data_IF_553269638166
#
_entry.id   IF_553269638166
#
_cell.length_a   1.000
_cell.length_b   1.000
_cell.length_c   1.000
_cell.angle_alpha   90.00
_cell.angle_beta   90.00
_cell.angle_gamma   90.00
#
_symmetry.space_group_name_H-M   'P 1'
#
loop_
_entity.id
_entity.type
_entity.pdbx_description
1 polymer ?
#
# COMPACT_ATOMS: atom_id res chain seq x y z
N UNK A 1 16.27 -18.41 11.03
CA UNK A 1 17.31 -17.53 10.65
C UNK A 1 17.09 -16.36 10.39
N UNK A 2 15.90 -15.76 11.05
CA UNK A 2 15.49 -14.48 11.05
C UNK A 2 15.81 -13.77 12.67
N UNK A 3 15.98 -14.08 13.40
CA UNK A 3 16.15 -13.60 15.03
C UNK A 3 17.61 -12.53 14.97
N UNK A 4 18.80 -12.96 14.52
CA UNK A 4 19.22 -12.15 14.28
C UNK A 4 19.61 -10.93 13.19
N UNK A 5 18.39 -10.28 12.42
CA UNK A 5 17.89 -9.41 11.51
C UNK A 5 17.30 -8.18 12.91
N UNK A 6 16.79 -8.69 14.01
CA UNK A 6 16.42 -7.47 14.73
C UNK A 6 17.72 -6.81 15.39
N UNK A 7 18.75 -7.24 15.48
CA UNK A 7 19.70 -6.57 16.78
C UNK A 7 20.79 -5.53 15.88
N UNK A 8 20.63 -5.66 14.20
CA UNK A 8 21.39 -4.72 13.25
C UNK A 8 19.45 -3.64 13.49
N UNK A 9 19.20 -3.36 14.18
CA UNK A 9 18.87 -1.75 14.00
C UNK A 9 19.78 -0.80 13.53
N UNK A 10 20.06 -0.48 12.19
CA UNK A 10 21.12 -0.11 11.47
C UNK A 10 21.61 1.41 12.16
N UNK A 11 22.43 1.21 12.74
CA UNK A 11 23.37 2.25 13.35
C UNK A 11 23.28 3.82 12.38
N UNK A 12 22.51 3.76 11.34
CA UNK A 12 22.17 4.79 10.42
C UNK A 12 20.81 5.60 10.50
N UNK A 13 19.98 4.39 11.38
CA UNK A 13 18.65 4.47 11.70
C UNK A 13 18.68 5.39 13.41
N UNK A 14 19.51 4.79 14.06
CA UNK A 14 19.63 5.10 15.65
C UNK A 14 20.19 6.50 15.38
N UNK A 15 21.37 6.86 14.65
CA UNK A 15 21.86 8.09 14.80
C UNK A 15 21.54 9.37 14.54
N UNK A 16 20.30 9.70 13.86
CA UNK A 16 19.38 10.82 14.00
C UNK A 16 18.62 11.28 15.31
N UNK A 17 18.18 9.60 15.63
CA UNK A 17 17.55 9.70 16.68
C UNK A 17 18.42 10.33 18.19
N UNK A 18 19.70 9.49 18.38
CA UNK A 18 20.89 10.12 19.07
C UNK A 18 21.71 11.53 19.14
N UNK A 19 21.52 11.80 17.63
CA UNK A 19 21.80 13.62 17.43
C UNK A 19 20.92 14.37 17.96
N UNK A 20 19.76 13.86 17.05
CA UNK A 20 18.37 14.97 17.90
C UNK A 20 18.51 14.58 19.74
N UNK A 21 18.62 13.41 20.41
CA UNK A 21 18.76 13.83 21.57
C UNK A 21 20.29 14.09 22.47
N UNK A 22 21.09 14.47 21.96
CA UNK A 22 22.17 14.92 21.59
C UNK A 22 22.33 16.59 22.03
N UNK A 23 21.27 17.24 20.38
CA UNK A 23 21.27 18.63 20.50
C UNK A 23 20.30 18.51 21.42
N UNK A 24 19.31 18.16 21.77
CA UNK A 24 18.44 18.68 23.12
C UNK A 24 18.83 18.81 24.36
N UNK A 25 20.09 17.98 24.24
CA UNK A 25 20.93 17.67 25.74
C UNK A 25 21.75 19.12 25.85
N UNK A 26 22.59 18.78 24.45
CA UNK A 26 23.46 19.64 24.23
C UNK A 26 23.28 21.65 24.45
N UNK A 27 21.33 21.25 23.87
CA UNK A 27 20.35 22.90 23.68
C UNK A 27 20.44 23.19 25.40
N UNK A 28 20.16 22.52 26.45
CA UNK A 28 19.91 22.56 28.18
C UNK A 28 21.54 22.86 28.26
N UNK A 29 22.41 22.58 27.96
CA UNK A 29 23.78 22.61 29.00
C UNK A 29 24.37 24.37 28.29
N UNK A 30 24.19 24.51 26.63
CA UNK A 30 24.85 25.61 25.65
C UNK A 30 23.39 26.76 26.07
N UNK A 31 21.95 25.99 26.31
CA UNK A 31 20.98 27.28 26.78
C UNK A 31 21.88 27.77 28.24
N UNK A 32 22.26 26.85 29.53
CA UNK A 32 22.49 27.36 30.51
C UNK A 32 24.01 28.01 30.26
N UNK A 33 24.88 27.65 29.80
CA UNK A 33 26.24 28.33 29.78
C UNK A 33 25.86 29.34 28.76
N UNK A 34 25.16 29.66 27.93
CA UNK A 34 24.34 31.07 27.23
C UNK A 34 23.46 32.02 27.94
N UNK A 35 22.79 31.49 28.82
CA UNK A 35 22.50 32.03 29.89
C UNK A 35 23.18 32.58 30.82
N UNK A 36 24.37 31.74 31.61
CA UNK A 36 24.92 32.61 32.23
C UNK A 36 26.46 33.74 31.74
N UNK A 37 26.75 33.33 30.30
CA UNK A 37 27.26 34.21 29.59
C UNK A 37 25.79 35.85 29.22
N UNK A 38 25.00 35.47 28.94
CA UNK A 38 23.91 36.56 28.52
C UNK A 38 23.56 37.36 29.85
N UNK A 39 23.61 36.74 31.21
CA UNK A 39 23.61 37.20 32.40
C UNK A 39 24.22 38.11 32.80
N UNK A 40 25.83 37.89 32.80
CA UNK A 40 27.06 38.85 32.89
C UNK A 40 27.29 39.62 32.06
N UNK A 41 26.97 39.29 30.71
CA UNK A 41 26.48 40.54 29.27
C UNK A 41 26.00 41.87 30.11
N UNK A 42 24.66 41.30 30.77
CA UNK A 42 22.96 41.68 31.08
C UNK A 42 24.07 42.74 32.02
N UNK A 43 24.41 41.71 33.06
CA UNK A 43 24.98 43.06 34.59
C UNK A 43 26.31 43.99 33.95
N UNK A 44 26.93 43.65 33.32
CA UNK A 44 27.85 44.66 32.68
C UNK A 44 26.93 45.81 31.87
N UNK A 45 26.32 45.56 31.26
CA UNK A 45 25.16 46.69 30.40
C UNK A 45 24.53 46.72 30.86
N UNK A 46 23.84 46.54 32.42
CA UNK A 46 22.41 46.84 33.25
C UNK A 46 21.33 47.17 32.11
N UNK A 47 21.46 45.63 31.75
CA UNK A 47 19.85 45.27 30.82
C UNK A 47 18.98 44.91 31.75
N UNK A 48 17.80 45.42 31.64
CA UNK A 48 16.61 44.77 32.39
C UNK A 48 16.61 43.33 32.11
N UNK A 49 16.01 42.68 33.31
CA UNK A 49 15.51 41.10 32.79
C UNK A 49 14.66 40.47 32.38
N UNK A 50 13.81 41.76 31.60
CA UNK A 50 12.53 41.48 31.03
C UNK A 50 13.25 41.40 29.15
N UNK A 51 13.67 41.97 29.02
CA UNK A 51 14.60 42.15 27.64
C UNK A 51 14.96 41.06 27.28
N UNK A 52 16.00 40.61 28.35
CA UNK A 52 16.79 39.27 27.50
C UNK A 52 15.51 38.34 27.72
N UNK A 53 14.92 38.02 28.60
CA UNK A 53 13.36 36.85 28.00
C UNK A 53 12.78 37.16 27.39
N UNK A 54 12.55 38.34 26.23
CA UNK A 54 12.02 39.14 25.38
C UNK A 54 12.70 38.58 24.11
N UNK A 55 14.33 38.53 24.33
CA UNK A 55 15.09 38.11 23.13
C UNK A 55 15.50 36.23 22.97
N UNK A 56 15.38 36.03 24.18
CA UNK A 56 15.52 34.39 24.22
C UNK A 56 14.05 33.69 23.68
N UNK A 57 12.78 34.47 23.54
CA UNK A 57 11.39 34.28 22.79
C UNK A 57 11.75 34.92 21.37
N UNK A 58 12.16 35.56 20.91
CA UNK A 58 12.33 35.91 19.67
C UNK A 58 13.25 35.05 18.79
N UNK A 59 14.44 34.29 19.22
CA UNK A 59 15.31 33.47 19.06
C UNK A 59 14.56 32.26 18.87
N UNK A 60 13.66 31.70 19.99
CA UNK A 60 12.69 30.70 19.93
C UNK A 60 11.72 30.50 18.66
N UNK A 61 11.11 31.51 18.55
CA UNK A 61 10.41 31.92 17.49
C UNK A 61 10.98 32.16 15.85
N UNK A 62 12.27 32.91 16.04
CA UNK A 62 13.12 32.76 15.04
C UNK A 62 13.32 31.00 14.26
N UNK A 63 14.09 30.15 15.47
CA UNK A 63 14.24 28.72 15.15
C UNK A 63 13.12 28.23 14.87
N UNK A 64 11.49 28.12 15.26
CA UNK A 64 10.80 27.12 14.78
C UNK A 64 10.42 27.72 13.71
N UNK A 65 10.03 29.16 12.73
CA UNK A 65 10.28 29.60 11.75
C UNK A 65 11.19 29.28 10.92
N UNK A 66 12.00 29.39 11.12
CA UNK A 66 13.21 28.77 9.89
C UNK A 66 13.04 27.07 10.38
N UNK A 67 13.27 25.91 11.13
CA UNK A 67 12.57 25.11 11.36
C UNK A 67 11.00 24.34 10.22
N UNK A 68 10.33 25.03 10.09
CA UNK A 68 9.01 25.21 9.70
C UNK A 68 9.36 25.80 7.79
N UNK A 69 10.31 26.52 7.60
CA UNK A 69 10.89 26.74 6.42
C UNK A 69 11.78 25.79 5.88
N UNK A 70 12.63 24.92 6.49
CA UNK A 70 13.26 23.75 6.19
C UNK A 70 12.53 22.32 5.95
N UNK A 71 11.67 22.56 7.07
CA UNK A 71 10.82 21.24 7.28
C UNK A 71 10.80 20.35 5.35
N UNK A 72 10.99 20.99 4.43
CA UNK A 72 10.70 20.56 3.13
C UNK A 72 11.99 19.61 3.08
N UNK A 73 13.39 20.18 3.72
CA UNK A 73 14.29 19.50 3.34
C UNK A 73 14.22 18.24 4.09
N UNK A 74 13.89 18.72 5.17
CA UNK A 74 13.98 17.41 6.45
C UNK A 74 13.34 16.24 5.91
N UNK A 75 11.77 16.78 6.03
CA UNK A 75 10.96 15.19 5.15
C UNK A 75 10.46 15.49 4.09
N UNK A 76 11.76 15.17 3.26
CA UNK A 76 11.45 15.02 1.64
C UNK A 76 10.90 13.25 2.60
N UNK A 77 10.22 12.67 2.28
CA UNK A 77 9.55 11.13 2.22
C UNK A 77 10.51 10.58 0.82
N UNK A 78 11.75 10.31 1.03
CA UNK A 78 12.36 9.14 0.03
C UNK A 78 11.72 7.84 0.27
N UNK A 79 10.99 7.41 -0.50
CA UNK A 79 10.40 5.91 -0.82
C UNK A 79 11.66 4.72 -0.51
N UNK A 80 12.16 4.31 0.27
CA UNK A 80 13.36 3.65 0.47
C UNK A 80 12.88 2.33 -0.47
N UNK A 81 13.91 2.20 -1.85
CA UNK A 81 13.69 0.90 -2.86
C UNK A 81 12.50 0.60 -2.69
N UNK A 82 12.07 0.81 -3.88
CA UNK A 82 11.63 -0.20 -4.95
C UNK A 82 12.29 -1.34 -5.75
N UNK A 83 12.38 -2.89 -4.38
CA UNK A 83 13.16 -3.48 -5.37
C UNK A 83 12.63 -3.53 -6.64
N UNK A 84 13.20 -3.43 -7.79
CA UNK A 84 12.47 -3.59 -8.75
C UNK A 84 12.66 -5.08 -9.31
N UNK A 85 11.33 -5.91 -9.74
CA UNK A 85 11.74 -7.24 -10.45
C UNK A 85 12.12 -8.30 -9.59
N UNK A 86 12.13 -8.00 -8.21
CA UNK A 86 11.69 -9.08 -6.93
C UNK A 86 10.66 -9.80 -7.64
N UNK A 87 10.39 -11.49 -7.70
CA UNK A 87 9.47 -11.76 -7.73
C UNK A 87 8.52 -11.30 -6.13
N UNK A 88 7.64 -11.96 -6.12
CA UNK A 88 6.64 -11.75 -5.25
C UNK A 88 6.85 -12.86 -4.22
N UNK A 89 6.82 -12.89 -3.07
CA UNK A 89 6.97 -14.20 -2.14
C UNK A 89 5.13 -14.67 -2.05
N UNK A 90 4.76 -15.86 -1.81
CA UNK A 90 3.22 -16.14 -1.87
C UNK A 90 2.92 -15.62 -0.71
N UNK A 91 1.80 -15.01 -0.62
CA UNK A 91 0.99 -14.57 0.74
C UNK A 91 -0.44 -15.31 0.74
N UNK A 92 -0.58 -15.69 1.93
CA UNK A 92 -1.68 -16.44 2.43
C UNK A 92 -3.48 -15.11 2.43
N UNK A 93 -2.87 -13.77 2.41
CA UNK A 93 -4.06 -13.43 2.25
C UNK A 93 -3.75 -12.36 0.97
N UNK A 94 -4.49 -12.56 0.18
CA UNK A 94 -4.68 -11.55 -1.06
C UNK A 94 -5.92 -10.47 -1.41
N UNK A 95 -5.86 -8.49 -1.16
CA UNK A 95 -6.34 -8.15 -1.50
C UNK A 95 -6.55 -7.36 -3.09
N UNK A 96 -7.73 -7.58 -3.71
CA UNK A 96 -7.36 -7.29 -5.43
C UNK A 96 -8.48 -6.38 -5.53
N UNK A 97 -8.57 -5.62 -6.31
CA UNK A 97 -9.48 -4.70 -7.03
C UNK A 97 -10.29 -5.29 -8.37
N UNK A 98 -10.91 -5.22 -8.18
CA UNK A 98 -12.31 -6.34 -9.59
C UNK A 98 -12.26 -5.54 -10.74
N UNK A 99 -11.55 -4.92 -11.95
CA UNK A 99 -11.99 -4.22 -12.54
C UNK A 99 -13.62 -4.73 -13.27
N UNK A 100 -14.26 -3.74 -13.78
CA UNK A 100 -15.51 -4.37 -14.81
C UNK A 100 -15.62 -4.76 -15.72
N UNK A 101 -16.13 -5.59 -16.19
CA UNK A 101 -15.92 -6.33 -17.65
C UNK A 101 -16.76 -4.74 -18.71
N UNK A 102 -16.55 -4.58 -19.42
CA UNK A 102 -17.55 -3.68 -20.60
C UNK A 102 -18.26 -5.03 -21.40
N UNK A 103 -19.65 -4.53 -20.70
CA UNK A 103 -20.76 -5.75 -21.36
C UNK A 103 -21.38 -5.27 -22.91
N UNK A 104 -20.28 -4.75 -23.75
CA UNK A 104 -20.99 -4.62 -24.94
C UNK A 104 -21.61 -6.00 -25.27
N UNK A 105 -22.39 -5.48 -26.31
CA UNK A 105 -24.18 -6.27 -26.20
C UNK A 105 -23.94 -7.74 -26.66
N UNK A 106 -23.33 -8.29 -26.78
CA UNK A 106 -23.05 -9.64 -26.80
C UNK A 106 -21.77 -10.71 -26.87
N UNK A 107 -21.03 -10.51 -26.44
CA UNK A 107 -19.52 -11.31 -26.43
C UNK A 107 -19.10 -11.73 -25.45
N UNK A 108 -19.71 -11.67 -24.05
CA UNK A 108 -19.60 -12.03 -22.38
C UNK A 108 -20.58 -13.12 -21.98
N UNK A 109 -20.18 -13.92 -21.74
CA UNK A 109 -21.25 -15.48 -20.87
C UNK A 109 -20.99 -15.26 -19.85
N UNK A 110 -21.50 -14.94 -18.78
CA UNK A 110 -21.19 -15.45 -17.05
C UNK A 110 -19.60 -14.77 -17.26
N UNK A 111 -19.53 -13.61 -17.58
CA UNK A 111 -17.94 -12.95 -17.38
C UNK A 111 -17.24 -13.51 -18.49
N UNK A 112 -16.91 -14.76 -19.14
CA UNK A 112 -15.97 -15.49 -20.31
C UNK A 112 -16.58 -14.54 -21.43
N UNK A 113 -15.44 -14.08 -22.25
CA UNK A 113 -15.87 -13.88 -23.70
C UNK A 113 -15.62 -14.88 -24.40
N UNK A 114 -16.63 -14.63 -25.65
CA UNK A 114 -17.31 -16.24 -26.33
C UNK A 114 -16.06 -16.49 -26.90
N UNK A 115 -15.01 -15.79 -27.08
CA UNK A 115 -13.96 -16.30 -28.00
C UNK A 115 -12.83 -17.57 -26.74
N UNK A 116 -13.31 -17.39 -25.95
CA UNK A 116 -12.03 -18.21 -24.73
C UNK A 116 -13.09 -19.52 -24.13
N UNK A 117 -12.50 -20.40 -23.97
CA UNK A 117 -13.33 -21.54 -23.27
C UNK A 117 -12.29 -21.83 -22.30
N UNK A 118 -12.62 -21.70 -21.51
CA UNK A 118 -11.97 -22.60 -19.36
C UNK A 118 -11.63 -23.73 -19.55
N UNK A 119 -10.88 -24.38 -19.55
CA UNK A 119 -10.49 -25.59 -19.33
C UNK A 119 -10.62 -26.96 -17.95
N UNK A 120 -11.03 -25.65 -17.07
CA UNK A 120 -10.81 -25.71 -15.23
C UNK A 120 -9.38 -25.93 -15.06
N UNK A 121 -8.44 -25.63 -16.02
CA UNK A 121 -6.85 -25.68 -15.14
C UNK A 121 -6.07 -24.44 -15.67
N UNK A 122 -5.73 -23.86 -14.88
CA UNK A 122 -5.80 -22.43 -14.20
C UNK A 122 -4.22 -22.37 -15.64
N UNK A 123 -3.03 -23.23 -15.30
CA UNK A 123 -2.01 -23.34 -16.35
C UNK A 123 -1.96 -23.32 -17.65
N UNK A 124 -2.91 -24.41 -18.27
CA UNK A 124 -3.64 -24.34 -19.61
C UNK A 124 -4.53 -23.24 -20.11
N UNK A 125 -5.41 -22.80 -19.17
CA UNK A 125 -6.18 -21.59 -19.60
C UNK A 125 -5.38 -20.15 -20.11
N UNK A 126 -4.39 -20.07 -18.81
CA UNK A 126 -3.45 -18.93 -19.31
C UNK A 126 -2.42 -18.95 -20.30
N UNK A 127 -1.91 -19.90 -20.75
CA UNK A 127 -1.15 -20.50 -21.53
C UNK A 127 -2.04 -20.25 -23.04
N UNK A 128 -3.18 -20.32 -23.19
CA UNK A 128 -3.83 -20.60 -24.05
C UNK A 128 -4.33 -18.98 -24.05
N UNK A 129 -4.65 -18.03 -22.88
CA UNK A 129 -5.14 -16.67 -23.17
C UNK A 129 -3.54 -16.24 -24.23
N UNK A 130 -2.38 -16.52 -23.35
CA UNK A 130 -0.92 -15.40 -23.71
C UNK A 130 -1.35 -16.20 -25.53
N UNK A 131 -1.32 -17.38 -26.02
CA UNK A 131 -1.07 -17.54 -27.23
C UNK A 131 -2.32 -16.66 -28.15
N UNK A 132 -2.81 -16.71 -27.56
CA UNK A 132 -4.64 -15.76 -28.71
C UNK A 132 -3.81 -14.16 -28.14
N UNK A 133 -3.37 -13.87 -27.66
CA UNK A 133 -2.78 -12.45 -27.56
C UNK A 133 -2.02 -12.43 -28.18
N UNK A 134 -0.95 -13.54 -28.86
CA UNK A 134 0.18 -13.34 -29.73
C UNK A 134 -0.47 -13.29 -31.38
N UNK A 135 -1.93 -13.93 -31.45
CA UNK A 135 -2.17 -14.42 -32.94
C UNK A 135 -3.46 -12.71 -33.44
N UNK A 136 -4.06 -12.47 -31.74
CA UNK A 136 -4.95 -11.23 -31.88
C UNK A 136 -4.92 -10.47 -30.63
N UNK A 137 -3.95 -9.14 -31.00
CA UNK A 137 -4.22 -8.30 -29.36
C UNK A 137 -5.22 -7.55 -29.37
N UNK A 138 -6.51 -7.34 -29.74
CA UNK A 138 -7.62 -7.35 -29.21
C UNK A 138 -7.95 -8.11 -28.54
N UNK A 139 -7.60 -9.43 -28.33
CA UNK A 139 -8.30 -10.61 -27.44
C UNK A 139 -7.54 -10.58 -26.00
N UNK A 140 -8.19 -9.29 -25.37
CA UNK A 140 -7.44 -9.34 -24.00
C UNK A 140 -8.53 -9.31 -23.30
N UNK A 141 -8.44 -10.25 -22.14
CA UNK A 141 -9.58 -9.84 -21.30
C UNK A 141 -8.96 -9.70 -19.84
N UNK A 142 -10.03 -8.59 -19.09
CA UNK A 142 -9.60 -7.77 -17.63
C UNK A 142 -9.48 -8.99 -16.73
N UNK A 143 -10.31 -10.14 -16.22
CA UNK A 143 -9.86 -10.85 -15.66
C UNK A 143 -9.02 -12.18 -15.94
N UNK A 144 -8.14 -12.12 -16.53
CA UNK A 144 -7.20 -12.96 -17.10
C UNK A 144 -5.51 -12.39 -15.69
N UNK A 145 -5.50 -11.13 -15.44
CA UNK A 145 -4.92 -10.33 -14.73
C UNK A 145 -4.76 -10.76 -13.11
N UNK A 146 -6.07 -10.87 -12.39
CA UNK A 146 -6.48 -10.91 -11.37
C UNK A 146 -6.21 -13.08 -11.55
N UNK A 147 -6.79 -13.36 -12.21
CA UNK A 147 -6.34 -14.72 -12.05
C UNK A 147 -4.89 -15.25 -12.36
N UNK A 148 -3.99 -14.47 -12.86
CA UNK A 148 -2.32 -14.48 -13.14
C UNK A 148 -2.04 -14.42 -11.57
N UNK A 149 -2.52 -13.14 -10.73
CA UNK A 149 -2.19 -12.78 -9.23
C UNK A 149 -2.51 -13.74 -8.60
N UNK A 150 -3.59 -14.62 -8.46
CA UNK A 150 -4.26 -15.90 -7.32
C UNK A 150 -3.47 -16.72 -8.27
N UNK A 151 -2.95 -17.51 -8.67
CA UNK A 151 -2.12 -18.60 -9.50
C UNK A 151 -0.83 -18.47 -8.78
N UNK A 152 -0.32 -16.73 -8.59
CA UNK A 152 1.15 -16.73 -8.11
C UNK A 152 0.73 -17.40 -6.50
N UNK A 153 0.01 -17.17 -5.72
CA UNK A 153 -0.54 -17.27 -4.36
C UNK A 153 -1.10 -18.76 -3.99
N UNK A 154 -1.13 -19.37 -4.73
CA UNK A 154 -2.35 -20.24 -4.97
C UNK A 154 -2.17 -21.31 -3.78
N UNK A 155 -1.14 -21.95 -3.66
CA UNK A 155 -0.25 -22.84 -2.73
C UNK A 155 -0.32 -22.36 -1.01
N UNK A 156 -0.39 -21.57 -0.85
CA UNK A 156 -0.58 -20.78 0.51
C UNK A 156 -1.56 -19.85 0.88
N UNK A 157 -2.26 -19.45 0.00
CA UNK A 157 -3.34 -18.63 -0.43
C UNK A 157 -4.53 -19.18 0.98
N UNK A 158 -4.93 -18.96 1.43
CA UNK A 158 -6.35 -18.63 2.47
C UNK A 158 -7.21 -18.09 2.49
N UNK A 159 -7.22 -16.63 2.34
CA UNK A 159 -8.26 -15.80 1.87
C UNK A 159 -7.79 -14.75 0.88
N UNK A 160 -9.03 -14.39 -0.36
CA UNK A 160 -9.35 -13.36 -1.25
C UNK A 160 -9.95 -12.53 -0.87
N UNK A 161 -9.90 -10.95 -0.39
CA UNK A 161 -11.01 -10.48 -0.36
C UNK A 161 -11.10 -9.09 -1.75
N UNK A 162 -11.85 -9.29 -2.18
CA UNK A 162 -12.28 -8.70 -3.89
C UNK A 162 -12.75 -6.67 -3.08
N UNK A 163 -12.41 -6.42 -3.74
CA UNK A 163 -12.57 -4.76 -3.41
C UNK A 163 -13.66 -4.48 -5.22
N UNK A 164 -14.77 -4.38 -5.09
CA UNK A 164 -15.48 -3.85 -6.93
C UNK A 164 -15.61 -2.75 -6.23
N UNK A 165 -15.73 -2.21 -7.85
CA UNK A 165 -16.36 -0.87 -8.01
C UNK A 165 -18.19 -0.81 -7.75
N UNK A 166 -18.85 0.20 -7.99
CA UNK A 166 -20.45 0.33 -8.50
C UNK A 166 -20.50 -0.80 -10.04
N UNK A 167 -19.43 -1.06 -10.72
CA UNK A 167 -20.45 -1.36 -12.22
C UNK A 167 -19.73 -2.91 -11.83
N UNK A 168 -18.43 -3.29 -11.14
CA UNK A 168 -17.91 -4.97 -11.07
C UNK A 168 -18.45 -5.55 -9.85
N UNK A 169 -19.36 -5.07 -9.01
CA UNK A 169 -20.12 -5.75 -7.75
C UNK A 169 -21.36 -6.38 -8.91
N UNK A 170 -21.67 -6.13 -9.57
CA UNK A 170 -22.92 -6.99 -10.11
C UNK A 170 -22.62 -7.95 -10.52
N UNK A 171 -20.92 -8.35 -11.63
CA UNK A 171 -20.42 -9.28 -11.85
C UNK A 171 -19.85 -10.14 -11.10
N UNK A 172 -19.34 -9.87 -9.43
CA UNK A 172 -18.42 -10.39 -8.62
C UNK A 172 -18.76 -12.28 -8.84
N UNK A 173 -19.79 -12.08 -8.60
CA UNK A 173 -20.75 -13.24 -8.86
C UNK A 173 -20.01 -14.72 -9.79
N UNK A 174 -20.18 -13.74 -11.13
CA UNK A 174 -19.10 -14.40 -12.02
C UNK A 174 -17.98 -15.05 -12.02
N UNK A 175 -17.49 -14.02 -11.92
CA UNK A 175 -15.75 -13.94 -11.31
C UNK A 175 -15.59 -15.04 -9.98
N UNK A 176 -16.38 -15.31 -9.32
CA UNK A 176 -16.67 -16.04 -7.89
C UNK A 176 -16.72 -17.34 -8.57
N UNK A 177 -17.77 -17.50 -9.69
CA UNK A 177 -17.83 -19.26 -10.49
C UNK A 177 -16.60 -19.25 -11.24
N UNK A 178 -16.29 -18.32 -12.06
CA UNK A 178 -14.94 -18.65 -12.52
C UNK A 178 -13.73 -19.33 -11.40
N UNK A 179 -13.38 -19.17 -10.09
CA UNK A 179 -12.49 -19.28 -9.01
C UNK A 179 -12.61 -21.04 -8.82
N UNK A 180 -13.96 -20.90 -8.67
CA UNK A 180 -14.33 -22.06 -8.08
C UNK A 180 -14.59 -22.88 -9.47
N UNK A 181 -14.11 -22.99 -10.81
CA UNK A 181 -14.16 -23.72 -11.17
C UNK A 181 -12.68 -24.76 -11.38
N UNK A 182 -11.46 -23.75 -11.05
CA UNK A 182 -10.36 -24.14 -10.71
C UNK A 182 -9.96 -25.27 -9.52
N UNK A 183 -9.76 -26.14 -9.37
CA UNK A 183 -9.15 -27.42 -8.31
C UNK A 183 -8.42 -26.50 -7.59
N UNK A 184 -7.29 -25.66 -8.16
CA UNK A 184 -5.93 -24.89 -7.04
C UNK A 184 -7.17 -23.29 -6.24
N UNK A 185 -8.20 -23.23 -6.60
CA UNK A 185 -8.97 -22.27 -5.97
C UNK A 185 -9.85 -22.67 -5.08
N UNK A 186 -10.18 -23.68 -5.08
CA UNK A 186 -11.33 -24.33 -4.13
C UNK A 186 -10.43 -24.24 -2.62
N UNK A 187 -9.35 -24.18 -2.25
CA UNK A 187 -8.70 -24.31 -0.90
C UNK A 187 -8.85 -22.75 0.33
N UNK A 188 -9.48 -21.61 -0.65
CA UNK A 188 -9.63 -20.55 -0.10
C UNK A 188 -10.92 -20.03 -0.24
N UNK A 189 -11.26 -18.73 1.09
CA UNK A 189 -12.50 -18.37 0.97
C UNK A 189 -12.03 -16.80 0.47
N UNK A 190 -13.60 -16.86 -0.67
CA UNK A 190 -13.60 -15.13 -1.12
C UNK A 190 -14.69 -14.66 -0.25
N UNK A 191 -13.54 -12.96 -0.05
CA UNK A 191 -15.03 -12.24 0.66
C UNK A 191 -14.80 -10.98 -0.45
N UNK A 192 -16.15 -10.36 -0.04
CA UNK A 192 -16.04 -8.90 -0.53
C UNK A 192 -16.18 -7.43 0.47
N UNK A 193 -15.09 -7.06 -0.01
CA UNK A 193 -15.20 -5.66 0.81
C UNK A 193 -16.42 -4.65 0.45
N UNK A 194 -17.60 -4.53 1.20
CA UNK A 194 -18.51 -3.32 0.78
C UNK A 194 -18.60 -2.69 1.60
N UNK A 195 -19.59 -1.34 1.17
CA UNK A 195 -19.90 -0.21 1.71
C UNK A 195 -21.07 -0.63 1.73
N UNK A 196 -21.49 -0.87 3.43
CA UNK A 196 -22.97 -0.79 4.02
C UNK A 196 -23.93 1.11 3.48
N UNK A 197 -25.04 0.53 2.97
CA UNK A 197 -26.25 1.86 3.12
C UNK A 197 -25.74 3.56 4.13
N UNK A 198 -25.25 2.47 5.45
CA UNK A 198 -24.92 3.46 6.46
C UNK A 198 -23.65 3.89 6.45
N UNK A 199 -22.79 3.71 5.44
CA UNK A 199 -21.63 3.89 4.82
C UNK A 199 -20.24 3.02 5.69
N UNK A 200 -20.61 1.86 6.41
CA UNK A 200 -20.15 1.00 7.39
C UNK A 200 -19.38 0.29 6.38
N UNK A 201 -17.86 -0.28 6.58
CA UNK A 201 -17.06 -0.98 5.86
C UNK A 201 -17.57 -2.30 6.14
N UNK A 202 -17.73 -3.12 5.60
CA UNK A 202 -18.12 -4.66 6.24
C UNK A 202 -17.76 -5.92 5.39
N UNK A 203 -16.91 -7.27 5.76
CA UNK A 203 -16.49 -8.38 4.86
C UNK A 203 -17.53 -8.95 4.21
N UNK A 204 -17.98 -9.56 3.77
CA UNK A 204 -18.67 -10.80 3.52
C UNK A 204 -18.29 -11.46 2.72
N UNK A 205 -19.05 -13.01 2.74
CA UNK A 205 -18.64 -13.99 2.11
C UNK A 205 -19.12 -13.85 0.24
N UNK A 206 -18.07 -14.15 -0.34
CA UNK A 206 -18.60 -14.15 -1.61
C UNK A 206 -19.57 -15.23 -2.55
N UNK A 207 -20.50 -15.07 -2.76
CA UNK A 207 -21.39 -16.22 -2.91
C UNK A 207 -21.71 -16.16 -4.91
N UNK A 208 -21.95 -16.88 -5.35
CA UNK A 208 -22.70 -16.83 -6.73
C UNK A 208 -23.79 -16.67 -7.10
N UNK A 209 -24.56 -15.56 -6.22
CA UNK A 209 -25.34 -15.31 -6.70
C UNK A 209 -24.81 -13.42 -6.88
N UNK A 210 -25.94 -12.70 -7.79
CA UNK A 210 -25.33 -11.47 -8.20
C UNK A 210 -25.83 -10.28 -7.49
N UNK A 211 -24.86 -9.62 -7.02
CA UNK A 211 -24.99 -8.14 -5.85
C UNK A 211 -25.31 -6.74 -7.15
N UNK A 212 -26.08 -5.78 -6.27
CA UNK A 212 -26.29 -4.80 -7.17
C UNK A 212 -25.93 -3.75 -6.50
N UNK A 213 -25.50 -4.27 -5.43
CA UNK A 213 -25.38 -2.51 -4.70
C UNK A 213 -23.90 -2.88 -3.77
N UNK A 214 -23.30 -2.26 -2.61
CA UNK A 214 -22.11 -2.13 -2.05
C UNK A 214 -20.72 -1.96 -2.31
N UNK A 215 -20.77 -1.67 -3.72
CA UNK A 215 -19.22 -1.11 -4.46
C UNK A 215 -18.75 -0.16 -3.99
N UNK A 216 -17.51 0.43 -4.63
CA UNK A 216 -16.85 1.48 -4.41
C UNK A 216 -16.84 2.31 -5.87
N UNK A 217 -16.99 3.74 -5.29
CA UNK A 217 -16.39 4.64 -6.59
C UNK A 217 -15.26 4.56 -6.67
N UNK A 218 -14.40 4.10 -7.46
CA UNK A 218 -13.23 3.93 -7.88
C UNK A 218 -12.53 5.23 -7.96
N UNK A 219 -13.09 6.21 -8.34
CA UNK A 219 -12.41 7.62 -8.47
C UNK A 219 -12.34 8.33 -7.23
N UNK A 220 -12.99 7.89 -6.12
CA UNK A 220 -13.06 8.32 -4.88
C UNK A 220 -11.56 8.43 -3.95
N UNK A 221 -10.97 8.71 -3.85
CA UNK A 221 -9.59 8.24 -3.46
C UNK A 221 -9.89 8.41 -1.76
N UNK A 222 -10.08 9.37 -1.17
CA UNK A 222 -10.77 8.95 0.26
C UNK A 222 -11.47 8.69 1.07
N UNK A 223 -12.45 8.42 0.20
CA UNK A 223 -13.38 6.50 0.31
C UNK A 223 -12.64 5.42 0.14
N UNK A 224 -11.70 5.16 -0.70
CA UNK A 224 -10.87 3.81 -1.04
C UNK A 224 -9.86 3.92 0.44
N UNK A 225 -9.57 5.08 0.79
CA UNK A 225 -8.31 5.20 1.90
C UNK A 225 -9.04 4.95 2.82
N UNK A 226 -10.12 5.00 2.91
CA UNK A 226 -11.14 5.07 4.57
C UNK A 226 -11.48 3.07 4.23
N UNK A 227 -12.31 2.97 3.44
CA UNK A 227 -12.16 1.48 3.10
C UNK A 227 -10.94 0.30 3.45
N UNK A 228 -10.07 0.88 3.03
CA UNK A 228 -8.86 0.10 3.24
C UNK A 228 -7.54 0.08 4.24
N UNK A 229 -8.46 1.33 5.62
CA UNK A 229 -8.15 1.27 6.51
C UNK A 229 -8.96 0.79 7.75
N UNK A 230 -10.14 0.12 7.22
CA UNK A 230 -11.00 -0.34 8.06
C UNK A 230 -10.48 -1.92 7.40
N UNK A 231 -10.51 -2.26 6.68
CA UNK A 231 -10.13 -3.77 6.11
C UNK A 231 -8.96 -3.90 7.01
N UNK A 232 -8.01 -3.13 7.25
CA UNK A 232 -6.51 -3.10 7.90
C UNK A 232 -6.82 -3.94 9.48
N UNK A 233 -7.93 -3.28 10.04
CA UNK A 233 -8.28 -2.98 11.60
C UNK A 233 -9.23 -4.68 11.50
N UNK A 234 -10.02 -4.82 10.48
CA UNK A 234 -10.63 -6.27 10.55
C UNK A 234 -9.83 -7.20 10.41
N UNK A 235 -8.52 -7.07 9.64
CA UNK A 235 -7.40 -8.12 10.14
C UNK A 235 -6.76 -8.08 10.80
N UNK A 236 -6.26 -6.81 11.18
CA UNK A 236 -5.68 -6.56 13.21
C UNK A 236 -6.49 -7.46 14.43
N UNK A 237 -7.80 -7.09 13.98
CA UNK A 237 -8.76 -7.87 14.93
C UNK A 237 -8.88 -9.00 14.44
N UNK A 238 -9.02 -9.81 13.42
CA UNK A 238 -8.73 -11.30 13.13
C UNK A 238 -7.12 -11.68 13.40
N UNK A 239 -6.19 -11.04 14.33
CA UNK A 239 -5.05 -11.00 14.46
C UNK A 239 -4.02 -12.02 12.92
N UNK A 240 -4.56 -11.50 11.75
CA UNK A 240 -3.59 -11.55 10.76
C UNK A 240 -2.51 -10.39 10.62
N UNK A 241 -0.96 -11.50 10.46
CA UNK A 241 0.02 -10.56 10.34
C UNK A 241 0.22 -9.37 9.29
N UNK A 242 0.41 -8.55 9.09
CA UNK A 242 0.41 -7.60 8.11
C UNK A 242 1.62 -7.73 7.04
N UNK A 243 2.60 -8.57 7.06
CA UNK A 243 3.68 -9.18 6.46
C UNK A 243 2.94 -10.53 5.92
N UNK A 244 1.85 -10.66 5.87
CA UNK A 244 1.01 -12.02 5.30
C UNK A 244 0.19 -11.26 4.65
N UNK A 245 0.08 -10.10 4.34
CA UNK A 245 -1.00 -9.48 2.96
C UNK A 245 -0.11 -8.77 2.04
N UNK A 246 -0.89 -9.25 1.08
CA UNK A 246 -0.71 -9.22 -0.04
C UNK A 246 -1.65 -8.13 -1.08
N UNK A 247 -1.45 -6.61 -1.62
CA UNK A 247 -2.33 -5.77 -2.34
C UNK A 247 -2.15 -5.75 -3.59
N UNK A 248 -2.93 -6.40 -4.74
CA UNK A 248 -2.80 -6.54 -6.38
C UNK A 248 -3.41 -5.62 -6.54
N UNK A 249 -3.14 -4.48 -7.25
CA UNK A 249 -3.65 -3.18 -7.62
C UNK A 249 -3.46 -3.34 -9.41
N UNK A 250 -3.22 -4.59 -9.90
CA UNK A 250 -3.30 -4.63 -11.37
C UNK A 250 -4.93 -4.44 -12.11
N UNK A 251 -5.76 -4.69 -11.33
CA UNK A 251 -7.06 -4.09 -11.49
C UNK A 251 -7.53 -3.00 -10.91
N UNK A 252 -9.17 -2.57 -11.52
CA UNK A 252 -9.62 -1.22 -11.15
C UNK A 252 -8.93 0.07 -12.33
N UNK A 253 -9.00 0.77 -11.43
CA UNK A 253 -9.22 2.27 -12.56
C UNK A 253 -7.32 2.80 -11.83
N UNK A 254 -7.04 4.31 -12.25
CA UNK A 254 -5.83 4.98 -11.45
C UNK A 254 -5.15 4.81 -10.04
N UNK A 255 -6.74 5.25 -10.12
CA UNK A 255 -6.90 5.89 -8.26
C UNK A 255 -7.06 4.33 -7.62
N UNK A 256 -7.16 3.57 -7.53
CA UNK A 256 -7.51 2.26 -7.09
C UNK A 256 -5.97 2.44 -7.08
N UNK A 257 -5.21 1.98 -7.54
CA UNK A 257 -3.78 1.75 -7.76
C UNK A 257 -2.68 2.71 -7.09
N UNK A 258 -3.11 4.22 -7.02
CA UNK A 258 -2.50 4.79 -6.12
C UNK A 258 -2.59 4.76 -4.74
N UNK A 259 -4.00 4.05 -4.31
CA UNK A 259 -4.58 3.34 -2.70
C UNK A 259 -4.20 2.32 -2.66
N UNK A 260 -4.35 1.63 -3.50
CA UNK A 260 -3.55 0.10 -2.96
C UNK A 260 -1.91 0.37 -2.43
N UNK A 261 -1.10 1.38 -3.45
CA UNK A 261 0.01 1.43 -2.94
C UNK A 261 0.51 2.01 -1.84
N UNK A 262 -0.45 3.69 -1.59
CA UNK A 262 -0.39 4.28 -0.63
C UNK A 262 -0.62 3.61 0.73
N UNK A 263 -1.80 2.67 1.07
CA UNK A 263 -1.80 2.03 2.22
C UNK A 263 -0.75 0.76 2.87
N UNK A 264 0.08 1.05 1.58
CA UNK A 264 0.97 -0.01 2.15
C UNK A 264 2.29 0.77 2.94
N UNK A 265 2.28 2.04 2.66
CA UNK A 265 3.65 2.98 3.47
C UNK A 265 3.69 2.90 4.52
N UNK A 266 5.24 2.74 5.24
CA UNK A 266 5.46 2.27 6.01
C UNK A 266 4.31 0.95 6.96
N UNK A 267 4.27 0.06 6.08
CA UNK A 267 3.55 -1.37 6.72
C UNK A 267 4.18 -2.07 6.29
N UNK A 268 3.96 -3.96 6.61
CA UNK A 268 4.71 -4.68 6.74
C UNK A 268 4.41 -5.39 5.17
N UNK A 269 3.08 -4.53 4.91
CA UNK A 269 2.48 -5.30 3.93
C UNK A 269 2.77 -5.04 2.43
N UNK A 270 2.83 -6.08 1.63
CA UNK A 270 3.47 -5.35 0.39
C UNK A 270 2.35 -5.08 -0.93
N UNK A 271 2.92 -4.67 -1.95
CA UNK A 271 1.57 -4.30 -3.00
C UNK A 271 2.21 -5.47 -4.30
N UNK A 272 1.50 -5.84 -5.51
CA UNK A 272 2.08 -6.39 -6.31
C UNK A 272 0.90 -5.77 -7.51
N UNK A 273 1.87 -5.80 -8.64
CA UNK A 273 1.57 -6.02 -10.00
C UNK A 273 1.68 -6.75 -11.01
N UNK A 274 0.43 -7.34 -11.65
CA UNK A 274 0.97 -7.86 -13.24
C UNK A 274 1.14 -7.39 -14.30
N UNK A 275 2.43 -7.97 -14.90
CA UNK A 275 2.46 -7.09 -15.88
C UNK A 275 1.73 -7.18 -17.34
N UNK A 276 1.30 -6.01 -18.06
CA UNK A 276 0.55 -6.61 -19.26
C UNK A 276 0.99 -6.77 -20.06
N UNK A 277 2.60 -6.62 -19.87
CA UNK A 277 3.08 -7.17 -21.71
C UNK A 277 3.75 -8.33 -21.15
N UNK A 278 4.37 -9.56 -22.17
CA UNK A 278 5.31 -10.82 -21.75
C UNK A 278 6.56 -9.71 -21.03
N UNK A 279 6.77 -10.84 -20.07
CA UNK A 279 6.59 -12.37 -19.76
C UNK A 279 5.22 -12.25 -18.71
N UNK A 280 4.48 -11.38 -18.33
CA UNK A 280 3.45 -11.35 -17.45
C UNK A 280 3.44 -11.39 -16.29
N UNK A 281 4.98 -11.47 -15.87
CA UNK A 281 5.59 -11.27 -14.71
C UNK A 281 4.35 -11.02 -13.37
N UNK A 282 4.29 -11.66 -12.83
CA UNK A 282 3.62 -10.70 -10.79
C UNK A 282 4.88 -9.90 -10.23
N UNK A 283 4.96 -8.89 -10.24
CA UNK A 283 6.30 -8.22 -9.52
C UNK A 283 5.15 -7.76 -8.27
N UNK A 284 6.42 -7.81 -7.19
CA UNK A 284 6.20 -6.83 -5.87
C UNK A 284 6.66 -5.71 -5.78
N UNK A 285 6.25 -4.89 -5.02
CA UNK A 285 6.52 -3.64 -4.95
C UNK A 285 6.15 -3.26 -3.20
N UNK A 286 7.32 -3.12 -2.56
CA UNK A 286 7.75 -2.22 -1.11
C UNK A 286 7.98 -1.06 -1.55
N UNK A 287 7.25 -0.30 0.03
CA UNK A 287 7.22 0.96 0.10
C UNK A 287 7.66 1.56 1.35
N UNK A 288 8.90 1.39 1.86
CA UNK A 288 9.10 2.23 3.42
C UNK A 288 9.69 3.92 2.92
N UNK A 289 8.57 4.59 4.10
CA UNK A 289 9.36 5.53 4.17
C UNK A 289 10.87 5.81 5.33
N UNK A 290 11.70 6.26 4.05
CA UNK A 290 13.11 6.20 4.82
C UNK A 290 13.28 7.74 5.74
N UNK A 291 13.89 8.16 6.36
CA UNK A 291 14.43 9.37 6.77
C UNK A 291 15.63 9.97 5.35
N UNK A 292 15.94 10.94 5.67
CA UNK A 292 16.31 11.81 4.40
C UNK A 292 17.58 10.97 4.78
N UNK A 293 18.38 10.09 4.47
CA UNK A 293 19.26 9.56 4.01
C UNK A 293 20.64 11.34 3.70
N UNK A 294 21.34 11.24 4.86
CA UNK A 294 22.50 12.33 4.08
C UNK A 294 23.05 12.06 3.22
N UNK A 295 22.95 12.59 2.21
CA UNK A 295 23.27 11.76 0.46
C UNK A 295 24.64 11.60 0.81
N UNK A 296 24.86 10.35 0.47
CA UNK A 296 26.03 10.16 0.17
C UNK A 296 27.08 11.03 -0.88
N UNK A 297 27.73 12.23 0.19
CA UNK A 297 28.92 12.45 -0.11
C UNK A 297 30.01 11.36 -0.89
N UNK A 298 29.47 10.72 -1.76
CA UNK A 298 30.73 10.15 -2.21
C UNK A 298 32.21 9.95 -2.17
N UNK A 299 32.48 9.81 -0.99
CA UNK A 299 33.97 9.22 -0.59
C UNK A 299 33.68 7.52 -0.09
#
# INVERSE_FOLDING_TARGET
>A
MKKEKMWHLRWEELQPWLAGVLVVLSSAWFADSMRDGFEAIRECMNIPGWVSGLLYLVILIIAIAWLYHTRKALFQPRTRYLEEHKKPEPHPYLVLFLSDLYLGKNDIQEGIPNWLTLTNNIDDDLRTMEKLKDERRDQQWRWEMPLRGLRHHAKVLKQVVIVCSDKSIEQVHWFYKILRRYPNFQGFDVMILLNDSSGTVQLTPCTDQERKTGGWDFEQFNNLATAMRELFKIFQNKKIPEEQIMIDFTGGQKVTSVVAVAITFNRDSSAQYVSTNAPWDVVSYDVEYGSSDTGGVGI
#
